data_IF_030444454899
#
_entry.id   IF_030444454899
#
_cell.length_a   1.000
_cell.length_b   1.000
_cell.length_c   1.000
_cell.angle_alpha   90.00
_cell.angle_beta   90.00
_cell.angle_gamma   90.00
#
_symmetry.space_group_name_H-M   'P 1'
#
loop_
_entity.id
_entity.type
_entity.pdbx_description
1 polymer ?
#
# COMPACT_ATOMS: atom_id res chain seq x y z
N UNK A 1 -21.78 14.83 34.12
CA UNK A 1 -21.97 13.56 32.57
C UNK A 1 -20.80 14.08 31.75
N UNK A 2 -19.66 12.90 31.70
CA UNK A 2 -18.57 13.27 30.72
C UNK A 2 -19.15 13.36 29.70
N UNK A 3 -18.82 14.51 28.70
CA UNK A 3 -19.07 15.01 27.67
C UNK A 3 -18.70 14.25 26.51
N UNK A 4 -19.00 13.31 25.57
CA UNK A 4 -18.42 12.85 24.24
C UNK A 4 -17.64 13.29 23.91
N UNK A 5 -16.10 13.17 23.64
CA UNK A 5 -15.76 13.71 22.74
C UNK A 5 -16.02 13.61 21.17
N UNK A 6 -16.36 14.64 20.21
CA UNK A 6 -16.55 14.53 19.00
C UNK A 6 -16.00 14.30 18.21
N UNK A 7 -15.48 13.42 17.67
CA UNK A 7 -14.46 12.64 16.79
C UNK A 7 -14.58 14.18 15.90
N UNK A 8 -13.25 14.36 14.71
CA UNK A 8 -13.03 15.19 14.25
C UNK A 8 -13.60 14.31 12.66
N UNK A 9 -13.82 15.03 11.43
CA UNK A 9 -13.97 14.64 10.25
C UNK A 9 -12.72 13.48 9.91
N UNK A 10 -11.99 13.85 9.78
CA UNK A 10 -10.38 12.79 9.27
C UNK A 10 -10.79 12.04 10.25
N UNK A 11 -11.01 11.43 12.00
CA UNK A 11 -11.28 10.34 12.19
C UNK A 11 -12.60 9.30 11.94
N UNK A 12 -13.60 10.49 11.34
CA UNK A 12 -14.54 9.55 11.04
C UNK A 12 -14.21 9.09 9.95
N UNK A 13 -13.67 9.53 8.66
CA UNK A 13 -13.41 9.14 7.58
C UNK A 13 -12.15 7.70 7.62
N UNK A 14 -11.06 7.85 8.94
CA UNK A 14 -10.73 6.80 8.86
C UNK A 14 -11.48 5.26 9.05
N UNK A 15 -12.20 5.74 9.69
CA UNK A 15 -13.13 4.36 10.50
C UNK A 15 -13.82 3.84 9.21
N UNK A 16 -14.34 4.27 8.42
CA UNK A 16 -14.98 4.13 7.19
C UNK A 16 -13.92 3.30 6.00
N UNK A 17 -13.02 4.82 5.12
CA UNK A 17 -12.28 4.20 4.28
C UNK A 17 -10.79 3.18 4.79
N UNK A 18 -10.42 3.34 6.08
CA UNK A 18 -9.18 3.10 6.22
C UNK A 18 -8.33 3.85 6.77
N UNK A 19 -7.19 3.70 6.87
CA UNK A 19 -5.93 4.45 7.01
C UNK A 19 -5.47 5.12 5.07
N UNK A 20 -5.05 6.34 4.76
CA UNK A 20 -5.15 6.58 3.74
C UNK A 20 -4.18 5.27 2.91
N UNK A 21 -3.37 4.86 3.35
CA UNK A 21 -3.01 3.92 2.88
C UNK A 21 -2.80 2.36 2.43
N UNK A 22 -4.06 1.96 3.70
CA UNK A 22 -4.32 0.54 4.22
C UNK A 22 -6.23 0.75 3.60
N UNK A 23 -6.74 1.08 2.40
CA UNK A 23 -7.81 1.14 2.31
C UNK A 23 -9.18 -0.12 3.04
N UNK A 24 -10.23 0.19 3.39
CA UNK A 24 -10.52 -0.49 3.96
C UNK A 24 -10.35 -1.90 3.98
N UNK A 25 -10.00 -3.24 4.54
CA UNK A 25 -9.85 -4.20 4.40
C UNK A 25 -11.13 -5.47 4.39
N UNK A 26 -12.26 -5.27 4.64
CA UNK A 26 -13.58 -5.48 4.52
C UNK A 26 -14.37 -5.10 3.60
N UNK A 27 -13.95 -3.98 2.88
CA UNK A 27 -14.63 -3.35 1.51
C UNK A 27 -14.54 -3.89 0.31
N UNK A 28 -15.63 -3.98 -0.72
CA UNK A 28 -15.26 -4.55 -1.39
C UNK A 28 -14.06 -3.97 -2.75
N UNK A 29 -13.42 -5.09 -2.89
CA UNK A 29 -11.98 -5.16 -4.04
C UNK A 29 -12.66 -4.13 -5.39
N UNK A 30 -11.78 -3.55 -5.91
CA UNK A 30 -11.86 -2.66 -6.93
C UNK A 30 -11.39 -3.50 -8.01
N UNK A 31 -12.37 -3.90 -8.79
CA UNK A 31 -12.17 -5.02 -9.88
C UNK A 31 -10.84 -4.13 -11.08
N UNK A 32 -9.84 -4.90 -10.96
CA UNK A 32 -8.80 -4.21 -11.58
C UNK A 32 -8.90 -4.12 -13.08
N UNK A 33 -8.64 -3.83 -14.48
CA UNK A 33 -8.66 -3.89 -15.79
C UNK A 33 -7.16 -4.76 -16.25
N UNK A 34 -7.70 -5.11 -17.13
CA UNK A 34 -6.23 -6.37 -17.67
C UNK A 34 -5.02 -5.80 -17.99
N UNK A 35 -5.37 -4.41 -18.46
CA UNK A 35 -3.74 -3.49 -18.20
C UNK A 35 -3.54 -3.50 -17.09
N UNK A 36 -4.38 -3.20 -15.95
CA UNK A 36 -3.85 -2.60 -14.87
C UNK A 36 -3.19 -3.97 -14.12
N UNK A 37 -4.15 -5.42 -14.04
CA UNK A 37 -2.62 -6.25 -13.52
C UNK A 37 -1.73 -6.82 -14.70
N UNK A 38 -1.75 -6.61 -16.00
CA UNK A 38 -0.30 -6.64 -16.60
C UNK A 38 0.82 -5.84 -16.08
N UNK A 39 0.22 -4.36 -16.11
CA UNK A 39 1.07 -3.26 -15.07
C UNK A 39 1.71 -4.07 -13.36
N UNK A 40 0.84 -4.52 -13.00
CA UNK A 40 1.22 -4.98 -11.97
C UNK A 40 2.04 -6.46 -11.94
N UNK A 41 1.71 -7.62 -12.97
CA UNK A 41 2.96 -8.36 -13.30
C UNK A 41 4.17 -7.78 -13.86
N UNK A 42 3.89 -6.43 -14.82
CA UNK A 42 5.63 -6.07 -14.85
C UNK A 42 6.04 -5.59 -13.85
N UNK A 43 5.48 -4.77 -13.08
CA UNK A 43 6.44 -4.58 -11.81
C UNK A 43 7.17 -5.51 -10.50
N UNK A 44 5.62 -6.52 -10.68
CA UNK A 44 7.04 -7.51 -9.75
C UNK A 44 7.22 -8.29 -10.28
N UNK A 45 7.75 -8.38 -11.62
CA UNK A 45 9.29 -9.32 -11.88
C UNK A 45 9.93 -8.38 -12.55
N UNK A 46 10.09 -6.98 -12.49
CA UNK A 46 11.02 -5.84 -12.68
C UNK A 46 11.72 -5.30 -11.43
N UNK A 47 11.49 -5.61 -10.31
CA UNK A 47 12.02 -5.47 -9.15
C UNK A 47 12.24 -6.77 -8.55
N UNK A 48 13.92 -6.58 -7.60
CA UNK A 48 14.10 -7.58 -6.66
C UNK A 48 14.40 -6.57 -5.23
N UNK A 49 13.49 -7.36 -4.65
CA UNK A 49 13.32 -7.02 -2.82
C UNK A 49 15.12 -7.10 -2.10
N UNK A 50 15.45 -6.36 -1.58
CA UNK A 50 17.08 -6.37 -1.18
C UNK A 50 16.86 -5.37 0.36
N UNK A 51 17.89 -6.59 1.17
CA UNK A 51 17.83 -6.05 2.72
C UNK A 51 18.88 -5.55 2.50
N UNK A 52 19.05 -4.63 3.62
CA UNK A 52 20.77 -3.64 3.58
C UNK A 52 21.48 -4.19 4.82
N UNK A 53 22.33 -4.00 5.03
CA UNK A 53 23.54 -4.57 6.37
C UNK A 53 22.65 -3.57 7.65
N UNK A 54 21.77 -2.77 7.64
CA UNK A 54 21.15 -2.15 8.46
C UNK A 54 20.09 -2.47 9.02
N UNK A 55 19.24 -3.50 7.89
CA UNK A 55 17.85 -4.45 7.92
C UNK A 55 16.72 -3.53 7.27
N UNK A 56 17.19 -2.13 6.59
CA UNK A 56 16.11 -1.75 5.52
C UNK A 56 16.02 -2.14 4.20
N UNK A 57 14.76 -2.37 4.05
CA UNK A 57 14.06 -2.88 2.82
C UNK A 57 14.06 -1.98 1.79
N UNK A 58 14.59 -2.48 0.48
CA UNK A 58 14.53 -1.53 -0.56
C UNK A 58 14.00 -2.41 -2.07
N UNK A 59 13.54 -1.97 -3.24
CA UNK A 59 13.17 -2.31 -4.14
C UNK A 59 14.15 -2.05 -5.38
N UNK A 60 14.61 -2.82 -6.04
CA UNK A 60 16.22 -2.86 -6.61
C UNK A 60 15.89 -3.19 -8.34
N UNK A 61 15.52 -2.68 -9.40
CA UNK A 61 15.51 -3.00 -10.83
C UNK A 61 16.46 -4.43 -11.02
N UNK A 62 15.97 -5.16 -11.86
CA UNK A 62 16.17 -6.56 -11.88
C UNK A 62 17.23 -6.03 -12.98
N UNK A 63 18.42 -6.81 -12.50
CA UNK A 63 19.42 -6.32 -13.76
C UNK A 63 20.32 -5.08 -13.62
N UNK A 64 19.75 -4.11 -12.54
CA UNK A 64 21.01 -3.43 -12.30
C UNK A 64 21.88 -3.65 -11.24
N UNK A 65 21.90 -4.73 -10.61
CA UNK A 65 23.05 -5.35 -9.37
C UNK A 65 23.28 -6.61 -10.63
N UNK A 66 24.35 -5.49 -11.55
CA UNK A 66 25.44 -6.00 -12.43
C UNK A 66 27.05 -5.14 -12.61
N UNK A 67 27.09 -4.72 -11.92
CA UNK A 67 28.74 -4.39 -11.41
C UNK A 67 29.41 -4.78 -10.39
#
# INVERSE_FOLDING_TARGET
MPKKPRRDLTEWLLTYLGPAQVGNPRGPRKVLSDDEVARDAELQQQFDRVVDARGRTFLVERGTTGT
#
